data_IF_492580230061
#
_entry.id   IF_492580230061
#
_cell.length_a   1.000
_cell.length_b   1.000
_cell.length_c   1.000
_cell.angle_alpha   90.00
_cell.angle_beta   90.00
_cell.angle_gamma   90.00
#
_symmetry.space_group_name_H-M   'P 1'
#
loop_
_entity.id
_entity.type
_entity.pdbx_description
1 polymer ?
#
# COMPACT_ATOMS: atom_id res chain seq x y z
N UNK A 1 0.97 18.84 3.25
CA UNK A 1 -0.47 17.61 3.57
C UNK A 1 0.41 16.79 4.44
N UNK A 2 -0.30 16.34 5.91
CA UNK A 2 0.12 15.53 6.75
C UNK A 2 -0.66 14.05 6.60
N UNK A 3 0.36 13.30 6.01
CA UNK A 3 -0.29 12.24 5.93
C UNK A 3 -0.93 11.85 7.36
N UNK A 4 -1.46 11.18 7.67
CA UNK A 4 -2.84 10.64 8.53
C UNK A 4 -1.72 9.53 8.67
N UNK A 5 -0.84 9.38 9.38
CA UNK A 5 -0.14 7.79 9.52
C UNK A 5 -0.75 6.56 9.08
N UNK A 6 -0.89 5.93 8.04
CA UNK A 6 -1.85 4.69 7.60
C UNK A 6 -1.00 3.57 9.16
N UNK A 7 -2.40 3.28 10.23
CA UNK A 7 -1.81 2.49 10.95
C UNK A 7 -2.37 1.31 10.16
N UNK A 8 -0.72 0.13 10.89
CA UNK A 8 -0.97 -1.17 9.98
C UNK A 8 -1.88 -1.68 11.11
N UNK A 9 -3.56 -2.54 10.46
CA UNK A 9 -4.28 -2.98 11.00
C UNK A 9 -3.99 -4.40 11.10
N UNK A 10 -3.92 -4.39 12.73
CA UNK A 10 -3.98 -6.14 13.34
C UNK A 10 -5.72 -7.21 13.21
N UNK A 11 -4.96 -7.96 12.49
CA UNK A 11 -6.53 -9.06 12.55
C UNK A 11 -6.46 -9.87 13.81
N UNK A 12 -7.38 -9.44 14.14
CA UNK A 12 -8.07 -10.08 15.70
C UNK A 12 -7.93 -11.72 15.56
N UNK A 13 -8.31 -12.47 14.39
CA UNK A 13 -8.16 -13.64 14.60
C UNK A 13 -6.55 -14.31 14.09
N UNK A 14 -6.31 -13.81 13.57
CA UNK A 14 -4.63 -14.44 12.84
C UNK A 14 -3.19 -13.58 13.72
N UNK A 15 -3.65 -12.30 14.28
CA UNK A 15 -2.55 -11.76 14.90
C UNK A 15 -1.73 -11.09 13.65
N UNK A 16 -1.92 -10.96 12.87
CA UNK A 16 -1.21 -10.52 11.43
C UNK A 16 -1.10 -9.12 11.21
N UNK A 17 -0.62 -8.39 11.21
CA UNK A 17 -0.70 -7.05 10.47
C UNK A 17 -1.15 -6.50 9.30
N UNK A 18 -1.64 -5.46 8.45
CA UNK A 18 -1.93 -5.84 7.25
C UNK A 18 -2.07 -3.85 6.81
N UNK A 19 -1.30 -3.62 5.98
CA UNK A 19 -1.32 -2.56 5.12
C UNK A 19 -2.78 -2.22 4.39
N UNK A 20 -3.34 -0.96 4.67
CA UNK A 20 -5.00 -0.71 4.42
C UNK A 20 -4.70 0.98 4.09
N UNK A 21 -4.03 0.90 2.77
CA UNK A 21 -4.55 2.39 2.44
C UNK A 21 -5.13 3.29 1.25
N UNK A 22 -5.84 4.20 1.44
CA UNK A 22 -6.56 4.00 0.98
C UNK A 22 -6.19 4.84 -0.62
N UNK A 23 -6.78 4.69 -1.83
CA UNK A 23 -5.97 4.87 -2.87
C UNK A 23 -6.55 6.68 -3.66
N UNK A 24 -5.48 7.50 -3.92
CA UNK A 24 -6.00 9.00 -4.27
C UNK A 24 -7.32 8.42 -5.24
N UNK A 25 -8.29 9.49 -5.30
CA UNK A 25 -9.07 9.17 -5.92
C UNK A 25 -8.96 9.31 -7.63
N UNK A 26 -7.79 10.31 -7.79
CA UNK A 26 -7.42 10.90 -9.19
C UNK A 26 -7.10 9.59 -9.42
N UNK A 27 -6.13 8.49 -9.03
CA UNK A 27 -5.34 7.42 -9.47
C UNK A 27 -6.51 6.50 -9.41
N UNK A 28 -7.49 5.97 -8.71
CA UNK A 28 -8.77 5.25 -8.56
C UNK A 28 -9.18 4.42 -9.59
N UNK A 29 -9.25 5.22 -10.79
CA UNK A 29 -10.01 4.89 -11.84
C UNK A 29 -8.96 4.16 -12.95
N UNK A 30 -7.62 4.61 -12.53
CA UNK A 30 -6.66 3.75 -13.45
C UNK A 30 -5.80 2.48 -12.56
N UNK A 31 -5.86 2.17 -11.60
CA UNK A 31 -5.70 1.54 -10.62
C UNK A 31 -6.60 0.38 -10.23
N UNK A 32 -7.81 0.92 -10.45
CA UNK A 32 -9.15 0.03 -10.06
C UNK A 32 -8.70 -1.28 -11.10
N UNK A 33 -8.85 -2.72 -10.41
CA UNK A 33 -8.41 -4.02 -10.87
C UNK A 33 -7.13 -4.28 -11.18
N UNK A 34 -6.03 -3.33 -11.47
CA UNK A 34 -4.64 -3.64 -11.01
C UNK A 34 -4.46 -4.62 -9.67
N UNK A 35 -2.96 -5.52 -9.65
CA UNK A 35 -2.40 -5.92 -8.93
C UNK A 35 -1.48 -5.09 -8.50
N UNK A 36 -1.05 -4.61 -7.20
CA UNK A 36 0.57 -3.67 -6.85
C UNK A 36 1.36 -4.82 -5.81
N UNK A 37 2.10 -5.27 -6.79
CA UNK A 37 2.83 -6.13 -5.55
C UNK A 37 4.38 -5.30 -4.75
N UNK A 38 3.82 -5.53 -3.09
CA UNK A 38 4.23 -4.14 -2.60
C UNK A 38 5.61 -5.11 -1.58
N UNK A 39 6.57 -4.57 -1.46
CA UNK A 39 7.43 -5.34 -0.79
C UNK A 39 7.38 -5.78 0.44
N UNK A 40 6.83 -6.14 1.18
CA UNK A 40 6.58 -6.05 2.70
C UNK A 40 7.81 -7.14 3.07
N UNK A 41 9.13 -6.67 3.65
CA UNK A 41 10.44 -7.24 4.48
C UNK A 41 10.86 -8.08 2.97
N UNK A 42 11.15 -9.52 3.43
CA UNK A 42 11.58 -10.02 2.21
C UNK A 42 10.49 -10.97 0.99
N UNK A 43 9.44 -10.45 1.23
CA UNK A 43 8.40 -10.82 0.19
C UNK A 43 7.53 -10.24 -0.40
N UNK A 44 7.27 -10.52 -1.27
CA UNK A 44 6.69 -9.84 -2.29
C UNK A 44 4.71 -9.70 -1.86
N UNK A 45 4.29 -9.28 -1.57
CA UNK A 45 2.39 -8.94 -1.43
C UNK A 45 1.99 -8.30 -2.23
N UNK A 46 0.76 -9.51 -2.86
CA UNK A 46 0.15 -8.59 -3.79
C UNK A 46 -1.03 -8.28 -3.55
N UNK A 47 -1.33 -6.71 -3.72
CA UNK A 47 -2.81 -5.93 -3.29
C UNK A 47 -3.25 -5.53 -3.97
N UNK A 48 -4.59 -5.91 -4.14
CA UNK A 48 -5.28 -5.41 -5.38
C UNK A 48 -5.76 -3.90 -5.30
N UNK A 49 -5.38 -2.99 -6.17
CA UNK A 49 -5.72 -1.26 -5.77
C UNK A 49 -7.06 -1.44 -5.99
N UNK A 50 -7.59 -1.00 -5.46
CA UNK A 50 -8.75 -0.81 -5.65
C UNK A 50 -9.72 0.49 -5.33
N UNK A 51 -10.76 0.87 -4.40
CA UNK A 51 -10.80 1.81 -3.97
C UNK A 51 -9.90 2.02 -2.49
N UNK A 52 -9.39 1.29 -1.85
CA UNK A 52 -8.22 0.78 -0.94
C UNK A 52 -7.33 -0.64 -1.09
N UNK A 53 -6.10 -0.20 -1.03
CA UNK A 53 -4.95 -1.11 -0.89
C UNK A 53 -4.83 -2.11 -0.17
N UNK A 54 -5.41 -3.06 -0.23
CA UNK A 54 -5.38 -3.73 1.46
C UNK A 54 -3.98 -4.62 1.02
N UNK A 55 -2.62 -4.95 1.79
CA UNK A 55 -1.66 -5.70 1.66
C UNK A 55 -1.39 -6.81 2.97
N UNK A 56 -1.12 -7.50 3.21
CA UNK A 56 -0.75 -8.52 4.22
C UNK A 56 0.58 -8.46 5.02
N UNK A 57 0.90 -7.52 5.95
CA UNK A 57 2.21 -7.36 6.35
C UNK A 57 2.82 -8.88 6.77
N UNK A 58 2.34 -10.01 6.65
CA UNK A 58 2.75 -11.40 7.27
C UNK A 58 3.81 -11.16 8.59
N UNK A 59 3.93 -10.44 9.53
CA UNK A 59 4.00 -10.42 10.86
C UNK A 59 3.39 -10.08 11.64
N UNK A 60 3.23 -10.64 13.16
CA UNK A 60 2.80 -10.42 14.50
C UNK A 60 3.19 -9.65 15.12
N UNK A 61 4.88 -8.91 15.00
CA UNK A 61 5.10 -8.22 15.36
C UNK A 61 5.28 -6.76 15.17
N UNK A 62 4.74 -5.74 16.43
CA UNK A 62 4.72 -4.73 16.21
C UNK A 62 5.58 -4.04 15.16
N UNK A 63 6.84 -4.25 15.64
CA UNK A 63 8.28 -3.83 15.26
C UNK A 63 8.68 -3.69 14.15
N UNK A 64 8.60 -4.84 13.38
CA UNK A 64 8.76 -5.33 12.22
C UNK A 64 7.52 -5.15 11.22
N UNK A 65 6.47 -4.82 12.01
CA UNK A 65 5.31 -4.33 11.03
C UNK A 65 5.17 -2.82 10.96
N UNK A 66 5.70 -1.80 12.22
CA UNK A 66 5.96 -0.96 11.14
C UNK A 66 7.41 -0.42 10.09
N UNK A 67 8.15 -1.85 10.21
CA UNK A 67 9.06 -1.42 9.10
C UNK A 67 8.82 -1.53 7.82
N UNK A 68 8.15 -3.06 7.48
CA UNK A 68 7.98 -3.45 6.65
C UNK A 68 6.56 -2.45 5.86
N UNK A 69 5.94 -1.87 7.17
CA UNK A 69 4.94 -0.83 6.77
C UNK A 69 5.11 0.33 5.72
N UNK A 70 6.40 0.92 6.37
CA UNK A 70 7.19 2.27 6.37
C UNK A 70 7.59 1.76 4.59
N UNK A 71 8.60 0.44 4.57
CA UNK A 71 9.11 0.16 3.28
C UNK A 71 7.92 0.02 1.95
N UNK A 72 6.45 -0.46 2.13
CA UNK A 72 5.65 -0.57 1.27
C UNK A 72 5.45 0.51 1.10
N UNK A 73 4.84 1.44 2.40
CA UNK A 73 4.15 3.05 1.82
C UNK A 73 5.38 3.78 0.68
N UNK A 74 6.33 3.39 0.90
CA UNK A 74 7.53 4.57 0.00
C UNK A 74 7.52 3.52 -1.44
N UNK A 75 7.39 3.12 -1.49
CA UNK A 75 7.23 1.63 -2.53
C UNK A 75 5.55 2.46 -3.26
N UNK A 76 4.53 2.23 -2.79
CA UNK A 76 3.40 2.66 -2.97
C UNK A 76 3.12 4.01 -3.23
N UNK A 77 3.67 5.08 -2.42
CA UNK A 77 3.91 6.19 -2.91
C UNK A 77 4.74 6.50 -4.03
N UNK A 78 5.94 6.34 -4.26
CA UNK A 78 6.17 6.05 -5.48
C UNK A 78 5.54 5.57 -6.62
N UNK A 79 5.30 4.60 -6.30
CA UNK A 79 4.07 3.97 -7.53
C UNK A 79 3.13 5.04 -8.02
N UNK A 80 2.44 5.62 -6.86
CA UNK A 80 1.36 6.49 -7.02
C UNK A 80 1.84 7.80 -7.95
N UNK A 81 3.22 7.97 -7.97
CA UNK A 81 3.88 9.26 -8.31
C UNK A 81 4.23 8.60 -9.50
N UNK A 82 4.71 7.78 -9.89
CA UNK A 82 4.59 7.16 -11.58
C UNK A 82 3.45 6.99 -12.16
N UNK A 83 2.79 6.33 -11.72
CA UNK A 83 1.01 6.82 -12.75
C UNK A 83 0.51 7.95 -12.35
N UNK A 84 0.79 9.00 -11.71
CA UNK A 84 0.36 10.38 -11.40
C UNK A 84 1.37 11.35 -13.16
N UNK A 85 2.65 10.59 -12.79
CA UNK A 85 3.51 11.42 -13.78
C UNK A 85 3.14 10.40 -15.05
N UNK A 86 3.01 9.16 -15.08
CA UNK A 86 2.23 8.82 -16.51
C UNK A 86 0.95 9.00 -16.67
N UNK A 87 0.10 9.50 -16.46
CA UNK A 87 -0.93 10.78 -16.12
C UNK A 87 -0.71 11.89 -16.98
N UNK A 88 0.21 12.01 -16.55
CA UNK A 88 0.51 13.59 -17.21
C UNK A 88 1.40 13.02 -19.01
N UNK A 89 0.48 12.37 -19.59
CA UNK A 89 0.59 12.46 -21.48
C UNK A 89 0.58 13.95 -21.67
N UNK A 90 1.47 14.95 -21.66
CA UNK A 90 1.28 16.02 -22.42
C UNK A 90 0.37 15.81 -23.99
N UNK A 91 -0.54 16.64 -23.54
CA UNK A 91 -1.48 17.07 -24.94
C UNK A 91 -0.17 17.50 -25.64
#
# INVERSE_FOLDING_TARGET
MVLKMASPWKDPKSGVFYLRVRVPTDLRAKVKGQTIGLPIGDKIVQAKAGETVKASLRTRDPREAKVRFSTALTALNDYWEAVRKGSQRLS
#
